data_IF_831895932046
#
_entry.id   IF_831895932046
#
_cell.length_a   1.000
_cell.length_b   1.000
_cell.length_c   1.000
_cell.angle_alpha   90.00
_cell.angle_beta   90.00
_cell.angle_gamma   90.00
#
_symmetry.space_group_name_H-M   'P 1'
#
loop_
_entity.id
_entity.type
_entity.pdbx_description
1 polymer ?
#
# COMPACT_ATOMS: atom_id res chain seq x y z
N UNK A 1 -27.03 -22.45 -0.53
CA UNK A 1 -25.96 -22.59 -1.91
C UNK A 1 -25.26 -23.72 -1.41
N UNK A 2 -25.52 -24.77 -3.34
CA UNK A 2 -24.76 -26.03 -3.36
C UNK A 2 -23.94 -26.02 -4.87
N UNK A 3 -23.14 -27.05 -4.79
CA UNK A 3 -22.76 -27.54 -6.18
C UNK A 3 -23.65 -27.54 -7.11
N UNK A 4 -23.77 -27.44 -8.12
CA UNK A 4 -24.50 -28.45 -9.50
C UNK A 4 -23.22 -29.07 -10.04
N UNK A 5 -23.23 -30.21 -11.69
CA UNK A 5 -22.23 -30.09 -11.77
C UNK A 5 -21.03 -30.57 -11.36
N UNK A 6 -20.76 -30.87 -10.29
CA UNK A 6 -19.22 -31.38 -10.22
C UNK A 6 -18.39 -32.45 -10.84
N UNK A 7 -17.37 -32.14 -11.27
CA UNK A 7 -16.35 -32.92 -11.61
C UNK A 7 -15.43 -32.69 -11.14
N UNK A 8 -15.05 -34.54 -10.36
CA UNK A 8 -13.38 -34.75 -10.65
C UNK A 8 -12.74 -35.54 -11.54
N UNK A 9 -11.53 -34.47 -11.89
CA UNK A 9 -10.37 -35.35 -12.45
C UNK A 9 -8.96 -35.34 -12.00
N UNK A 10 -8.69 -36.42 -11.63
CA UNK A 10 -7.61 -36.63 -11.58
C UNK A 10 -6.25 -36.52 -13.11
N UNK A 11 -5.43 -35.40 -12.45
CA UNK A 11 -4.12 -35.19 -13.33
C UNK A 11 -3.16 -36.07 -13.12
N UNK A 12 -2.40 -36.46 -14.37
CA UNK A 12 -1.37 -37.31 -14.40
C UNK A 12 -0.18 -37.16 -13.24
N UNK A 13 -0.40 -35.89 -12.72
CA UNK A 13 0.76 -35.32 -11.67
C UNK A 13 0.21 -35.19 -10.05
N UNK A 14 -1.04 -36.35 -9.83
CA UNK A 14 -1.25 -36.94 -8.59
C UNK A 14 -1.92 -35.65 -8.10
N UNK A 15 -2.34 -34.47 -8.71
CA UNK A 15 -3.61 -33.36 -8.35
C UNK A 15 -4.65 -33.68 -8.64
N UNK A 16 -5.64 -33.63 -7.77
CA UNK A 16 -6.98 -33.52 -7.97
C UNK A 16 -7.80 -32.29 -7.96
N UNK A 17 -8.65 -31.97 -9.86
CA UNK A 17 -9.05 -30.96 -9.64
C UNK A 17 -10.49 -30.62 -9.61
N UNK A 18 -10.95 -29.95 -9.02
CA UNK A 18 -12.61 -29.92 -9.11
C UNK A 18 -13.01 -28.82 -9.31
N UNK A 19 -14.23 -29.05 -10.58
CA UNK A 19 -14.84 -28.26 -10.65
C UNK A 19 -16.26 -28.32 -11.06
N UNK A 20 -17.49 -27.17 -10.78
CA UNK A 20 -18.68 -27.14 -10.42
C UNK A 20 -19.13 -25.69 -10.65
N UNK A 21 -20.34 -25.74 -10.77
CA UNK A 21 -21.05 -24.32 -10.76
C UNK A 21 -21.81 -24.18 -9.62
N UNK A 22 -21.64 -22.92 -8.79
CA UNK A 22 -22.59 -22.66 -7.57
C UNK A 22 -23.70 -21.55 -8.06
N UNK A 23 -24.69 -22.27 -7.32
CA UNK A 23 -26.21 -21.92 -7.59
C UNK A 23 -26.20 -21.73 -5.88
N UNK A 24 -27.50 -20.67 -5.86
CA UNK A 24 -27.65 -20.26 -4.76
C UNK A 24 -29.22 -19.55 -5.09
N UNK A 25 -30.57 -20.08 -4.49
CA UNK A 25 -31.51 -19.36 -4.95
C UNK A 25 -32.23 -18.71 -3.54
N UNK A 26 -32.03 -17.11 -3.07
CA UNK A 26 -32.37 -16.52 -1.84
C UNK A 26 -32.41 -15.36 -2.06
N UNK A 27 -32.88 -14.27 -1.32
CA UNK A 27 -32.99 -12.78 -1.93
C UNK A 27 -32.01 -12.37 -1.67
N UNK A 28 -30.96 -12.60 -1.14
CA UNK A 28 -29.45 -11.91 -0.79
C UNK A 28 -28.19 -13.00 -1.96
N UNK A 29 -28.77 -12.34 -3.35
CA UNK A 29 -27.94 -12.59 -4.06
C UNK A 29 -26.63 -11.66 -3.60
N UNK A 30 -25.71 -12.04 -3.22
CA UNK A 30 -24.66 -11.63 -3.00
C UNK A 30 -24.03 -12.32 -3.91
N UNK A 31 -24.07 -11.34 -5.35
CA UNK A 31 -22.97 -11.41 -6.16
C UNK A 31 -21.57 -11.80 -5.88
N UNK A 32 -21.09 -12.47 -7.13
CA UNK A 32 -19.63 -13.03 -6.26
C UNK A 32 -18.95 -12.28 -6.85
N UNK A 33 -18.82 -10.60 -7.02
CA UNK A 33 -17.99 -9.98 -6.56
C UNK A 33 -17.74 -10.24 -5.07
N UNK A 34 -16.73 -10.73 -5.18
CA UNK A 34 -15.87 -11.06 -3.71
C UNK A 34 -15.11 -8.90 -3.62
N UNK A 35 -15.76 -9.15 -2.83
CA UNK A 35 -15.44 -7.89 -2.77
C UNK A 35 -14.40 -7.49 -2.34
N UNK A 36 -13.24 -7.36 -3.53
CA UNK A 36 -11.99 -7.09 -2.99
C UNK A 36 -12.04 -6.38 -1.69
N UNK A 37 -10.71 -6.48 -0.67
CA UNK A 37 -10.65 -6.13 0.48
C UNK A 37 -10.25 -4.30 -0.16
N UNK A 38 -10.93 -3.39 0.44
CA UNK A 38 -10.78 -2.30 -0.10
C UNK A 38 -9.21 -1.63 0.71
N UNK A 39 -8.79 -1.81 -0.22
CA UNK A 39 -7.04 -1.13 -0.38
C UNK A 39 -6.53 -0.49 -0.55
N UNK A 40 -7.44 0.41 -1.20
CA UNK A 40 -7.45 2.10 -1.42
C UNK A 40 -6.68 2.50 -0.13
N UNK A 41 -7.33 2.36 0.78
CA UNK A 41 -6.63 3.64 2.32
C UNK A 41 -4.86 3.06 2.40
N UNK A 42 -4.02 1.91 1.71
CA UNK A 42 -2.87 1.63 2.09
C UNK A 42 -1.79 1.74 0.47
N UNK A 43 -2.91 2.13 -0.56
CA UNK A 43 -2.20 2.14 -1.80
C UNK A 43 -1.19 3.82 -1.56
N UNK A 44 -0.40 3.23 -2.81
CA UNK A 44 0.03 5.01 -3.63
C UNK A 44 0.33 4.66 -4.59
N UNK A 45 -0.48 6.03 -5.56
CA UNK A 45 -0.26 6.35 -6.69
C UNK A 45 1.08 7.03 -7.08
N UNK A 46 2.01 6.15 -7.78
CA UNK A 46 3.33 7.33 -7.75
C UNK A 46 3.65 6.96 -9.85
N UNK A 47 4.98 8.07 -10.24
CA UNK A 47 5.52 7.79 -11.03
C UNK A 47 6.57 6.75 -11.27
N UNK A 48 6.92 5.55 -11.84
CA UNK A 48 8.09 5.02 -11.47
C UNK A 48 8.36 3.66 -12.81
N UNK A 49 9.09 4.09 -13.27
CA UNK A 49 9.40 3.24 -14.66
C UNK A 49 8.83 3.80 -15.76
N UNK A 50 8.45 5.34 -15.62
CA UNK A 50 7.58 6.19 -16.87
C UNK A 50 6.58 5.97 -17.07
N UNK A 51 5.86 5.50 -16.08
CA UNK A 51 4.52 5.54 -15.64
C UNK A 51 4.09 5.33 -14.52
N UNK A 52 2.77 6.10 -14.33
CA UNK A 52 1.72 6.05 -12.72
C UNK A 52 1.67 4.42 -12.30
N UNK A 53 2.13 4.42 -11.45
CA UNK A 53 2.01 2.88 -10.96
C UNK A 53 1.21 2.98 -9.61
N UNK A 54 0.35 2.11 -9.37
CA UNK A 54 -0.05 1.54 -7.87
C UNK A 54 1.14 0.79 -7.05
N UNK A 55 1.73 1.13 -6.16
CA UNK A 55 2.16 0.66 -5.17
C UNK A 55 1.56 0.38 -3.96
N UNK A 56 2.03 -0.82 -3.45
CA UNK A 56 1.00 -0.98 -1.53
C UNK A 56 2.25 -1.93 -1.13
N UNK A 57 2.40 -1.45 0.17
CA UNK A 57 3.02 -2.61 0.79
C UNK A 57 1.95 -3.83 1.89
N UNK A 58 1.41 -5.07 1.62
CA UNK A 58 0.47 -6.17 1.68
C UNK A 58 1.05 -6.42 2.70
N UNK A 59 0.31 -7.06 3.91
CA UNK A 59 0.97 -7.70 5.21
C UNK A 59 1.60 -8.56 4.85
N UNK A 60 1.54 -9.80 3.30
CA UNK A 60 2.65 -10.69 3.52
C UNK A 60 3.82 -9.93 2.71
N UNK A 61 3.68 -8.50 2.02
CA UNK A 61 5.35 -7.96 1.55
C UNK A 61 5.29 -7.12 2.63
N UNK A 62 4.97 -6.91 3.87
CA UNK A 62 5.31 -5.92 5.11
C UNK A 62 6.45 -7.17 5.55
N UNK A 63 5.92 -8.31 5.82
CA UNK A 63 6.49 -9.41 6.93
C UNK A 63 7.67 -10.10 6.04
N UNK A 64 7.98 -10.37 4.82
CA UNK A 64 9.19 -10.03 3.83
C UNK A 64 10.07 -8.78 3.52
N UNK A 65 9.47 -7.82 4.06
CA UNK A 65 10.27 -6.14 4.38
C UNK A 65 11.12 -6.57 5.49
N UNK A 66 10.56 -6.75 6.53
CA UNK A 66 10.54 -7.07 7.74
C UNK A 66 11.99 -7.91 8.11
N UNK A 67 11.97 -8.79 7.27
CA UNK A 67 12.48 -10.39 7.46
C UNK A 67 14.19 -9.91 6.46
N UNK A 68 13.80 -9.09 5.45
CA UNK A 68 15.26 -8.65 4.34
C UNK A 68 15.77 -7.42 5.35
N UNK A 69 15.20 -6.32 6.02
CA UNK A 69 16.09 -5.50 6.94
C UNK A 69 16.34 -5.85 8.00
N UNK A 70 16.11 -6.79 8.57
CA UNK A 70 15.89 -7.27 9.94
C UNK A 70 15.65 -6.47 10.99
N UNK A 71 14.62 -5.76 10.74
CA UNK A 71 13.78 -4.75 11.31
C UNK A 71 12.23 -4.82 11.47
N UNK A 72 11.67 -4.17 12.79
CA UNK A 72 10.31 -4.12 12.19
C UNK A 72 9.73 -2.83 11.55
N UNK A 73 8.44 -2.71 11.04
CA UNK A 73 8.21 -1.45 9.91
C UNK A 73 8.46 -0.23 10.66
N UNK A 74 7.99 -0.39 12.24
CA UNK A 74 8.05 1.55 12.51
C UNK A 74 9.52 1.32 12.77
N UNK A 75 10.50 0.43 12.97
CA UNK A 75 11.84 0.54 12.68
C UNK A 75 12.67 1.31 11.75
N UNK A 76 11.70 0.24 10.22
CA UNK A 76 12.40 1.00 9.21
C UNK A 76 11.29 2.54 8.45
N UNK A 77 10.69 2.58 8.71
CA UNK A 77 10.07 3.77 9.14
C UNK A 77 10.61 5.18 9.70
N UNK A 78 11.03 4.96 11.18
CA UNK A 78 11.84 5.67 11.82
C UNK A 78 13.59 5.82 11.05
N UNK A 79 14.16 4.81 10.80
CA UNK A 79 15.27 5.23 9.70
C UNK A 79 15.13 6.31 8.89
N UNK A 80 14.26 5.69 7.76
CA UNK A 80 14.23 6.88 6.91
C UNK A 80 13.95 8.26 7.09
N UNK A 81 12.67 8.38 8.52
CA UNK A 81 12.67 9.63 8.71
C UNK A 81 14.11 10.71 9.60
N UNK A 82 14.78 9.34 9.89
CA UNK A 82 16.10 10.32 10.87
C UNK A 82 17.31 9.94 9.82
N UNK A 83 16.86 9.84 8.82
CA UNK A 83 18.32 9.63 7.49
C UNK A 83 19.44 8.89 8.29
N UNK A 84 19.11 7.38 8.75
CA UNK A 84 19.79 6.32 9.03
C UNK A 84 19.24 5.21 8.14
N UNK A 85 18.92 5.23 7.01
CA UNK A 85 18.40 3.92 6.22
C UNK A 85 19.46 3.64 5.73
N UNK A 86 19.50 1.87 5.45
CA UNK A 86 20.43 1.30 4.66
C UNK A 86 19.68 1.23 3.22
N UNK A 87 20.26 0.57 2.19
CA UNK A 87 20.19 1.38 0.92
C UNK A 87 18.64 -0.04 0.50
N UNK A 88 19.08 -1.15 1.48
CA UNK A 88 17.81 -2.11 1.54
C UNK A 88 16.59 -1.60 1.55
N UNK A 89 16.80 -1.15 3.11
CA UNK A 89 15.52 0.02 3.00
C UNK A 89 14.59 0.47 2.17
N UNK A 90 15.34 1.48 1.37
CA UNK A 90 14.25 1.85 0.09
C UNK A 90 14.22 0.97 -1.17
N UNK A 91 15.58 0.02 -1.00
CA UNK A 91 14.90 -0.75 -2.39
C UNK A 91 13.93 -1.33 -1.99
N UNK A 92 13.54 -2.19 -1.07
CA UNK A 92 12.63 -2.97 -0.78
C UNK A 92 11.68 -3.23 -0.75
N UNK A 93 11.09 -1.61 0.26
CA UNK A 93 10.42 -1.13 0.07
C UNK A 93 9.87 -0.83 -0.99
N UNK A 94 10.29 -0.55 -2.07
CA UNK A 94 10.02 -0.25 -3.49
C UNK A 94 9.25 -1.16 -3.78
N UNK A 95 10.29 -2.03 -4.05
CA UNK A 95 10.01 -3.19 -4.98
C UNK A 95 8.84 -4.13 -4.31
N UNK A 96 8.86 -4.28 -2.98
CA UNK A 96 7.98 -5.18 -2.55
C UNK A 96 6.45 -4.32 -2.55
N UNK A 97 6.50 -3.00 -2.40
CA UNK A 97 5.27 -2.13 -3.09
C UNK A 97 4.97 -2.46 -4.42
N UNK A 98 5.72 -2.63 -5.30
CA UNK A 98 5.28 -2.45 -6.56
C UNK A 98 4.82 -4.21 -6.69
N UNK A 99 5.08 -5.52 -6.37
CA UNK A 99 4.51 -6.25 -5.84
C UNK A 99 3.32 -6.16 -5.20
N UNK A 100 2.97 -5.80 -4.22
CA UNK A 100 1.63 -5.68 -3.41
C UNK A 100 0.53 -4.35 -4.07
N UNK A 101 1.27 -3.45 -5.40
CA UNK A 101 0.18 -3.48 -5.88
C UNK A 101 0.25 -3.79 -7.65
N UNK A 102 0.75 -5.36 -7.60
CA UNK A 102 -0.08 -6.18 -8.77
C UNK A 102 1.34 -6.21 -9.72
N UNK A 103 2.64 -5.59 -9.66
CA UNK A 103 3.58 -5.96 -10.47
C UNK A 103 4.05 -7.67 -10.48
N UNK A 104 4.27 -8.25 -11.16
CA UNK A 104 5.32 -9.91 -10.46
C UNK A 104 6.76 -9.79 -10.23
N UNK A 105 7.42 -10.50 -9.99
CA UNK A 105 8.29 -10.61 -9.42
C UNK A 105 9.32 -10.11 -10.32
N UNK A 106 9.45 -10.72 -11.27
CA UNK A 106 10.56 -10.19 -12.71
C UNK A 106 10.58 -9.09 -13.22
N UNK A 107 8.91 -8.25 -13.12
CA UNK A 107 9.21 -7.25 -13.65
C UNK A 107 9.00 -6.54 -12.71
N UNK A 108 8.55 -6.69 -11.05
CA UNK A 108 9.38 -5.13 -10.09
C UNK A 108 11.23 -5.42 -10.17
N UNK A 109 11.57 -6.48 -10.11
CA UNK A 109 13.33 -6.68 -10.15
C UNK A 109 13.58 -5.69 -11.63
N UNK A 110 12.98 -5.80 -12.89
CA UNK A 110 13.41 -5.02 -13.66
C UNK A 110 13.26 -3.96 -13.23
N UNK A 111 12.25 -3.44 -13.01
CA UNK A 111 11.58 -2.13 -12.66
C UNK A 111 12.88 -1.46 -11.55
N UNK A 112 13.13 -2.46 -10.79
CA UNK A 112 14.79 -1.64 -9.78
C UNK A 112 15.40 -1.46 -10.42
N UNK A 113 16.11 -2.25 -11.14
CA UNK A 113 17.34 -2.30 -12.08
C UNK A 113 17.69 -1.27 -12.59
N UNK A 114 16.71 -0.58 -13.51
CA UNK A 114 16.63 0.68 -14.40
C UNK A 114 16.32 1.77 -13.53
N UNK A 115 15.10 1.64 -12.63
CA UNK A 115 14.82 3.15 -12.38
C UNK A 115 15.85 3.25 -10.96
N UNK A 116 16.13 2.24 -10.15
CA UNK A 116 16.30 2.59 -8.64
C UNK A 116 17.85 2.25 -8.74
N UNK A 117 18.44 1.01 -9.25
CA UNK A 117 20.11 0.61 -9.21
C UNK A 117 20.73 1.61 -9.57
N UNK A 118 20.17 2.69 -10.67
CA UNK A 118 21.62 3.55 -11.17
C UNK A 118 20.86 4.60 -11.03
N UNK A 119 20.19 4.97 -9.81
CA UNK A 119 20.23 6.26 -9.48
C UNK A 119 20.46 6.56 -7.94
N UNK A 120 21.16 7.79 -7.36
CA UNK A 120 21.13 8.51 -6.50
C UNK A 120 19.77 7.85 -4.99
N UNK A 121 20.13 7.56 -4.11
CA UNK A 121 19.39 6.82 -3.13
C UNK A 121 18.29 7.75 -2.37
N UNK A 122 18.37 9.03 -2.62
CA UNK A 122 17.97 9.96 -1.74
C UNK A 122 16.53 10.40 -2.94
N UNK A 123 16.71 9.61 -4.14
CA UNK A 123 15.74 10.23 -5.10
C UNK A 123 14.87 9.32 -4.67
N UNK A 124 14.84 8.72 -4.43
CA UNK A 124 13.82 7.52 -3.92
C UNK A 124 13.29 7.63 -2.18
N UNK A 125 13.95 8.54 -1.38
CA UNK A 125 13.79 8.25 0.03
C UNK A 125 12.09 8.51 0.02
N UNK A 126 11.79 9.78 -0.53
CA UNK A 126 10.43 10.06 -0.46
C UNK A 126 9.22 9.00 -0.64
N UNK A 127 9.34 8.51 -2.10
CA UNK A 127 8.18 7.55 -2.49
C UNK A 127 8.61 6.49 -1.34
N UNK A 128 9.62 5.97 -0.76
CA UNK A 128 9.81 4.43 0.19
C UNK A 128 9.10 5.36 1.57
N UNK A 129 9.24 6.77 1.95
CA UNK A 129 8.65 7.37 3.36
C UNK A 129 7.09 6.93 3.04
N UNK A 130 6.76 7.27 1.63
CA UNK A 130 5.35 7.56 1.49
C UNK A 130 4.36 6.16 1.42
N UNK A 131 5.45 5.24 0.89
CA UNK A 131 4.69 4.23 1.37
C UNK A 131 4.86 3.44 2.52
N UNK A 132 5.78 3.57 3.35
CA UNK A 132 5.73 3.16 4.63
C UNK A 132 4.58 3.67 5.60
N UNK A 133 4.37 4.92 5.41
CA UNK A 133 3.49 5.94 5.81
C UNK A 133 2.13 5.40 5.35
N UNK A 134 1.95 5.09 4.32
CA UNK A 134 0.93 4.86 3.72
C UNK A 134 0.42 3.14 4.49
N UNK A 135 1.03 2.37 4.45
CA UNK A 135 1.04 0.94 5.50
C UNK A 135 0.65 1.44 6.80
N UNK A 136 1.15 1.89 7.19
CA UNK A 136 1.52 2.15 9.04
C UNK A 136 -0.05 3.32 9.38
N UNK A 137 -0.17 4.25 8.92
CA UNK A 137 -1.38 5.08 9.10
C UNK A 137 -2.33 4.97 8.42
N UNK A 138 -2.32 4.57 6.95
CA UNK A 138 -3.07 4.73 6.32
C UNK A 138 -2.71 6.15 5.05
N UNK A 139 -3.54 6.04 4.14
CA UNK A 139 -3.87 7.56 3.26
C UNK A 139 -5.02 8.13 3.40
N UNK A 140 -5.59 8.99 3.85
CA UNK A 140 -6.69 9.76 4.15
C UNK A 140 -6.79 9.66 2.48
N UNK A 141 -8.75 9.10 2.13
CA UNK A 141 -9.34 9.28 1.05
C UNK A 141 -9.03 10.68 0.90
N UNK A 142 -9.08 11.05 -0.41
CA UNK A 142 -9.25 12.34 -1.12
C UNK A 142 -10.41 12.33 -0.76
N UNK A 143 -10.09 13.73 0.17
CA UNK A 143 -11.66 13.86 0.52
C UNK A 143 -12.70 14.98 -0.79
N UNK A 144 -13.88 14.52 -0.97
CA UNK A 144 -15.06 15.48 -1.85
C UNK A 144 -14.82 17.01 -0.61
N UNK A 145 -13.96 17.93 -1.45
CA UNK A 145 -13.62 18.91 -0.63
C UNK A 145 -14.81 19.41 -0.19
N UNK A 146 -15.79 18.98 1.39
CA UNK A 146 -16.68 19.99 2.18
C UNK A 146 -15.89 19.79 3.25
N UNK A 147 -15.11 21.14 3.31
CA UNK A 147 -14.85 21.32 4.65
C UNK A 147 -15.83 21.80 5.55
N UNK A 148 -16.62 20.84 5.88
CA UNK A 148 -17.48 21.31 7.45
C UNK A 148 -16.92 21.53 8.93
N UNK A 149 -16.22 22.64 8.76
CA UNK A 149 -14.97 23.02 9.82
C UNK A 149 -14.96 24.59 9.92
N UNK A 150 -16.02 25.30 9.98
CA UNK A 150 -15.86 26.42 10.20
C UNK A 150 -15.55 26.65 11.91
N UNK A 151 -14.57 27.14 12.12
CA UNK A 151 -13.79 27.24 13.15
C UNK A 151 -14.32 29.05 13.89
N UNK A 152 -16.04 28.91 14.33
CA UNK A 152 -16.07 30.32 14.97
C UNK A 152 -15.37 30.48 16.09
N UNK A 153 -14.08 30.46 16.56
CA UNK A 153 -13.31 30.99 17.69
C UNK A 153 -13.93 32.69 17.17
N UNK A 154 -14.50 32.74 18.46
CA UNK A 154 -14.51 34.32 18.59
C UNK A 154 -13.35 34.87 18.83
N UNK A 155 -12.93 35.61 18.15
CA UNK A 155 -11.78 36.21 17.92
C UNK A 155 -12.44 38.22 18.88
N UNK A 156 -11.80 38.44 20.27
CA UNK A 156 -11.59 39.52 20.91
C UNK A 156 -10.46 39.04 21.75
N UNK A 157 -8.60 39.29 22.20
CA UNK A 157 -8.38 40.70 22.40
C UNK A 157 -7.31 40.80 22.63
N UNK A 158 -6.22 41.44 21.87
CA UNK A 158 -5.42 41.69 21.78
C UNK A 158 -4.95 42.93 23.39
N UNK A 159 -3.97 41.65 24.41
CA UNK A 159 -2.76 42.39 25.10
C UNK A 159 -1.85 42.90 24.48
N UNK A 160 -1.77 44.01 24.72
CA UNK A 160 -0.03 44.72 24.84
C UNK A 160 0.02 45.85 23.89
N UNK A 161 0.10 46.96 24.79
CA UNK A 161 1.98 47.04 25.76
C UNK A 161 1.71 48.73 26.29
N UNK A 162 2.66 48.08 27.72
CA UNK A 162 3.12 49.23 28.52
C UNK A 162 4.31 50.68 27.91
N UNK A 163 4.79 50.85 28.68
CA UNK A 163 4.34 51.90 29.32
C UNK A 163 4.59 53.69 29.06
N UNK A 164 4.96 54.56 30.06
CA UNK A 164 5.87 56.37 29.61
C UNK A 164 5.01 56.91 29.15
N UNK A 165 4.95 58.27 29.70
CA UNK A 165 5.80 59.37 30.73
C UNK A 165 4.90 60.27 31.91
#
# INVERSE_FOLDING_TARGET
>A
MWFENLKLSSQDNGVVKFSGQLRGEGPLAWTAELMAPDTSRTAVYAAFGGRHRKLQLTLGCIGELERICTAGIGEIQLRLASHRFYAADLRETIRLGLIGGGEDLAGAEALMRFNFDQQPLATHLQLAADLLSAAVAGVEPEGNGVTEGRSDAPATSPSGTAPAA
#
